data_IF_954629347365
#
_entry.id   IF_954629347365
#
_cell.length_a   1.000
_cell.length_b   1.000
_cell.length_c   1.000
_cell.angle_alpha   90.00
_cell.angle_beta   90.00
_cell.angle_gamma   90.00
#
_symmetry.space_group_name_H-M   'P 1'
#
loop_
_entity.id
_entity.type
_entity.pdbx_description
1 polymer ?
#
# COMPACT_ATOMS: atom_id res chain seq x y z
N UNK A 1 -24.28 32.66 -28.49
CA UNK A 1 -23.81 31.95 -29.76
C UNK A 1 -22.42 31.92 -29.17
N UNK A 2 -22.14 33.05 -28.55
CA UNK A 2 -20.35 32.81 -27.32
C UNK A 2 -20.30 31.78 -26.50
N UNK A 3 -21.39 32.38 -25.32
CA UNK A 3 -21.44 31.10 -24.64
C UNK A 3 -21.98 30.17 -24.81
N UNK A 4 -22.91 29.25 -25.76
CA UNK A 4 -23.15 27.90 -26.19
C UNK A 4 -21.67 27.46 -26.69
N UNK A 5 -20.79 28.14 -26.78
CA UNK A 5 -19.46 27.39 -27.66
C UNK A 5 -18.66 27.25 -26.87
N UNK A 6 -18.74 27.68 -25.62
CA UNK A 6 -17.83 27.53 -24.60
C UNK A 6 -18.49 26.42 -23.59
N UNK A 7 -19.38 26.61 -23.25
CA UNK A 7 -20.21 25.19 -22.72
C UNK A 7 -20.19 24.25 -23.64
N UNK A 8 -19.99 24.01 -24.85
CA UNK A 8 -20.14 22.72 -25.87
C UNK A 8 -18.40 22.18 -25.59
N UNK A 9 -17.41 23.37 -25.95
CA UNK A 9 -15.86 22.76 -25.32
C UNK A 9 -15.65 22.44 -24.31
N UNK A 10 -16.24 23.26 -22.91
CA UNK A 10 -16.37 22.25 -21.44
C UNK A 10 -16.78 21.03 -21.12
N UNK A 11 -18.08 20.58 -22.12
CA UNK A 11 -18.59 19.37 -22.23
C UNK A 11 -17.65 18.32 -22.99
N UNK A 12 -17.15 18.77 -24.13
CA UNK A 12 -16.32 17.85 -25.13
C UNK A 12 -14.78 17.18 -24.12
N UNK A 13 -14.33 18.60 -23.54
CA UNK A 13 -13.73 18.61 -22.43
C UNK A 13 -13.50 17.52 -21.28
N UNK A 14 -14.78 17.79 -20.47
CA UNK A 14 -15.48 16.64 -19.56
C UNK A 14 -15.74 15.23 -20.33
N UNK A 15 -16.10 14.96 -21.55
CA UNK A 15 -16.13 13.79 -21.94
C UNK A 15 -15.22 13.05 -22.47
N UNK A 16 -13.77 13.71 -23.02
CA UNK A 16 -12.72 13.09 -23.20
C UNK A 16 -11.71 12.73 -22.18
N UNK A 17 -12.27 13.62 -20.86
CA UNK A 17 -11.35 13.07 -19.58
C UNK A 17 -11.98 11.86 -18.57
N UNK A 18 -13.34 12.14 -18.85
CA UNK A 18 -14.49 10.51 -18.23
C UNK A 18 -13.81 9.43 -19.24
N UNK A 19 -14.05 9.76 -20.50
CA UNK A 19 -13.36 8.26 -20.98
C UNK A 19 -11.91 8.07 -21.34
N UNK A 20 -10.95 9.17 -20.76
CA UNK A 20 -9.89 8.47 -20.50
C UNK A 20 -9.52 7.77 -18.89
N UNK A 21 -10.10 8.09 -18.19
CA UNK A 21 -10.25 7.90 -16.83
C UNK A 21 -11.21 6.34 -17.41
N UNK A 22 -12.25 6.36 -18.00
CA UNK A 22 -12.70 4.92 -18.23
C UNK A 22 -11.62 4.19 -18.59
N UNK A 23 -10.86 4.11 -19.70
CA UNK A 23 -9.79 3.78 -20.45
C UNK A 23 -8.75 3.12 -19.45
N UNK A 24 -8.34 3.82 -18.68
CA UNK A 24 -7.14 3.41 -17.49
C UNK A 24 -8.08 2.74 -16.71
N UNK A 25 -8.94 2.40 -16.21
CA UNK A 25 -9.81 2.01 -15.23
C UNK A 25 -10.24 0.83 -15.94
N UNK A 26 -10.47 0.52 -16.63
CA UNK A 26 -10.49 -0.75 -17.72
C UNK A 26 -9.04 -1.09 -18.15
N UNK A 27 -7.98 -0.72 -17.86
CA UNK A 27 -6.22 -1.32 -18.68
C UNK A 27 -6.04 -1.73 -16.97
N UNK A 28 -5.91 -1.18 -15.91
CA UNK A 28 -5.96 -1.39 -14.92
C UNK A 28 -6.41 -2.85 -14.45
N UNK A 29 -8.00 -3.08 -14.70
CA UNK A 29 -8.45 -4.50 -14.49
C UNK A 29 -7.68 -5.42 -15.36
N UNK A 30 -7.86 -5.06 -16.58
CA UNK A 30 -6.91 -6.31 -17.58
C UNK A 30 -5.67 -6.47 -17.30
N UNK A 31 -4.87 -5.78 -16.71
CA UNK A 31 -3.85 -6.15 -16.02
C UNK A 31 -3.75 -7.09 -14.67
N UNK A 32 -4.69 -6.63 -13.89
CA UNK A 32 -4.76 -7.57 -13.00
C UNK A 32 -4.86 -8.28 -12.56
N UNK A 33 -6.41 -8.98 -14.09
CA UNK A 33 -6.87 -10.23 -13.77
C UNK A 33 -5.92 -11.03 -14.85
N UNK A 34 -4.92 -10.28 -15.94
CA UNK A 34 -4.05 -10.90 -17.11
C UNK A 34 -2.86 -11.78 -16.06
N UNK A 35 -2.08 -10.54 -15.94
CA UNK A 35 -0.69 -10.37 -14.98
C UNK A 35 -0.68 -10.82 -13.91
N UNK A 36 -1.58 -10.49 -13.33
CA UNK A 36 -1.71 -10.89 -11.60
C UNK A 36 -1.56 -11.76 -11.21
N UNK A 37 -2.88 -12.69 -12.12
CA UNK A 37 -3.17 -14.27 -11.85
C UNK A 37 -2.16 -14.95 -12.24
N UNK A 38 -1.80 -14.21 -13.63
CA UNK A 38 -0.20 -15.21 -13.94
C UNK A 38 1.12 -15.34 -12.61
N UNK A 39 1.04 -14.25 -12.40
CA UNK A 39 2.08 -14.30 -11.58
C UNK A 39 1.88 -15.14 -10.20
N UNK A 40 0.23 -14.60 -9.65
CA UNK A 40 0.51 -15.36 -8.46
C UNK A 40 0.09 -17.56 -8.67
N UNK A 41 -0.34 -17.56 -10.23
CA UNK A 41 0.25 -18.45 -10.10
C UNK A 41 1.68 -19.68 -10.39
N UNK A 42 2.62 -18.61 -10.82
CA UNK A 42 3.58 -18.80 -11.27
C UNK A 42 4.47 -19.00 -9.43
N UNK A 43 3.82 -18.06 -8.26
CA UNK A 43 4.43 -18.06 -7.24
C UNK A 43 3.64 -19.43 -6.27
N UNK A 44 2.60 -19.81 -6.58
CA UNK A 44 2.06 -21.13 -6.15
C UNK A 44 2.90 -22.36 -6.75
N UNK A 45 3.27 -22.36 -8.09
CA UNK A 45 4.11 -23.46 -8.69
C UNK A 45 5.48 -23.44 -8.04
N UNK A 46 6.17 -21.86 -7.68
CA UNK A 46 7.43 -22.03 -6.89
C UNK A 46 7.36 -22.98 -5.61
N UNK A 47 6.50 -22.30 -4.79
CA UNK A 47 6.24 -23.06 -3.52
C UNK A 47 6.27 -23.96 -3.53
N UNK A 48 5.49 -24.71 -4.34
CA UNK A 48 5.02 -26.22 -4.66
C UNK A 48 6.52 -27.06 -4.55
N UNK A 49 7.21 -26.63 -5.67
CA UNK A 49 8.44 -26.99 -5.71
C UNK A 49 9.61 -26.81 -4.55
N UNK A 50 9.44 -25.97 -3.87
CA UNK A 50 10.41 -25.93 -2.55
C UNK A 50 10.20 -27.13 -2.11
N UNK A 51 8.71 -27.53 -1.66
CA UNK A 51 8.06 -28.43 -1.22
C UNK A 51 8.68 -30.00 -1.30
N UNK A 52 8.32 -29.77 -3.17
CA UNK A 52 9.14 -31.39 -3.09
C UNK A 52 10.82 -31.95 -3.07
N UNK A 53 10.89 -30.39 -3.21
CA UNK A 53 12.95 -30.45 -3.58
C UNK A 53 13.14 -30.49 -2.29
N UNK A 54 12.76 -29.74 -0.81
CA UNK A 54 13.22 -29.56 0.57
C UNK A 54 14.60 -30.47 0.85
N UNK A 55 14.65 -31.40 0.17
CA UNK A 55 15.62 -31.90 0.24
C UNK A 55 17.06 -32.13 -0.20
N UNK A 56 17.20 -30.78 -1.23
CA UNK A 56 18.09 -30.20 -1.80
C UNK A 56 18.51 -29.26 -1.78
N UNK A 57 19.16 -28.49 -0.69
CA UNK A 57 19.27 -27.10 -0.47
C UNK A 57 19.82 -25.81 -1.51
N UNK A 58 20.06 -26.63 -2.49
CA UNK A 58 20.81 -25.83 -3.58
C UNK A 58 19.32 -25.47 -4.56
N UNK A 59 18.81 -26.56 -4.63
CA UNK A 59 17.70 -26.11 -5.68
C UNK A 59 16.16 -25.21 -4.48
N UNK A 60 16.53 -25.61 -3.36
CA UNK A 60 15.44 -24.29 -2.50
C UNK A 60 15.99 -23.19 -2.66
N UNK A 61 17.37 -22.89 -2.25
CA UNK A 61 18.40 -21.46 -2.43
C UNK A 61 17.62 -20.87 -4.10
N UNK A 62 17.99 -21.68 -4.82
CA UNK A 62 17.38 -20.97 -6.51
C UNK A 62 15.78 -20.88 -6.51
N UNK A 63 15.26 -21.45 -6.01
CA UNK A 63 13.64 -21.40 -6.12
C UNK A 63 12.80 -20.52 -4.57
N UNK A 64 14.13 -20.23 -3.48
CA UNK A 64 13.61 -18.68 -2.49
C UNK A 64 13.95 -17.72 -3.20
N UNK A 65 15.13 -17.46 -4.41
CA UNK A 65 15.11 -16.39 -4.90
C UNK A 65 14.45 -16.34 -6.22
N UNK A 66 13.60 -17.26 -6.35
CA UNK A 66 12.70 -16.86 -7.69
C UNK A 66 11.14 -16.27 -6.99
N UNK A 67 11.07 -16.88 -5.48
CA UNK A 67 9.99 -16.66 -4.68
C UNK A 67 10.03 -14.83 -4.52
N UNK A 68 11.09 -14.93 -4.19
CA UNK A 68 11.13 -13.30 -3.87
C UNK A 68 11.43 -12.52 -4.80
N UNK A 69 11.91 -13.02 -6.16
CA UNK A 69 11.67 -11.95 -7.39
C UNK A 69 9.96 -11.95 -7.98
N UNK A 70 9.62 -13.11 -7.57
CA UNK A 70 7.94 -13.23 -8.01
C UNK A 70 6.89 -12.30 -7.18
N UNK A 71 7.30 -12.80 -6.01
CA UNK A 71 6.61 -11.19 -5.01
C UNK A 71 7.28 -9.36 -5.34
N UNK A 72 8.74 -9.61 -5.68
CA UNK A 72 8.53 -7.92 -6.51
C UNK A 72 7.85 -7.99 -7.06
N UNK A 73 7.83 -8.30 -8.27
CA UNK A 73 7.13 -8.80 -9.34
C UNK A 73 5.93 -8.10 -9.27
N UNK A 74 4.71 -8.93 -8.57
CA UNK A 74 3.73 -8.84 -8.32
C UNK A 74 3.25 -7.19 -7.32
N UNK A 75 3.90 -7.31 -6.20
CA UNK A 75 4.17 -5.84 -5.62
C UNK A 75 4.29 -4.52 -6.88
N UNK A 76 5.53 -4.52 -7.81
CA UNK A 76 5.84 -3.69 -8.92
C UNK A 76 4.52 -3.79 -9.55
N UNK A 77 3.58 -4.49 -9.98
CA UNK A 77 2.58 -4.47 -11.07
C UNK A 77 1.15 -3.93 -10.41
N UNK A 78 1.36 -3.79 -8.62
CA UNK A 78 0.10 -3.71 -7.97
C UNK A 78 0.27 -1.74 -7.93
N UNK A 79 1.48 -1.56 -7.58
CA UNK A 79 1.87 -0.14 -7.90
C UNK A 79 1.39 0.23 -9.30
N UNK A 80 1.97 0.02 -10.34
CA UNK A 80 1.41 0.08 -11.31
C UNK A 80 -0.13 0.10 -11.54
N UNK A 81 -0.61 -0.56 -11.20
CA UNK A 81 -2.42 -0.63 -11.52
C UNK A 81 -2.72 0.45 -10.53
N UNK A 82 -2.62 0.23 -9.49
CA UNK A 82 -2.59 1.26 -8.79
C UNK A 82 -2.32 2.78 -8.61
N UNK A 83 -1.99 2.70 -9.71
CA UNK A 83 -1.53 4.69 -10.17
C UNK A 83 -2.13 4.79 -11.41
N UNK A 84 -2.71 3.52 -11.83
CA UNK A 84 -3.91 3.77 -13.15
C UNK A 84 -5.84 3.87 -12.52
N UNK A 85 -5.49 3.47 -11.19
CA UNK A 85 -6.48 3.40 -10.73
C UNK A 85 -6.96 4.47 -9.64
N UNK A 86 -8.09 5.48 -10.40
CA UNK A 86 -8.52 6.59 -9.24
C UNK A 86 -9.53 6.40 -8.25
N UNK A 87 -10.17 5.24 -8.22
CA UNK A 87 -11.28 4.85 -7.78
C UNK A 87 -11.25 4.54 -5.90
N UNK A 88 -11.60 5.05 -5.11
CA UNK A 88 -11.32 4.86 -3.40
C UNK A 88 -12.28 3.95 -2.87
N UNK A 89 -13.35 3.17 -3.10
CA UNK A 89 -13.38 1.64 -3.03
C UNK A 89 -12.25 1.06 -2.67
N UNK A 90 -11.01 1.35 -3.50
CA UNK A 90 -9.81 0.56 -3.38
C UNK A 90 -9.13 0.93 -1.48
N UNK A 91 -9.08 2.05 -1.28
CA UNK A 91 -8.40 2.57 -0.41
C UNK A 91 -8.63 1.63 0.99
N UNK A 92 -9.51 1.37 1.34
CA UNK A 92 -10.28 0.55 2.54
C UNK A 92 -9.95 -0.95 2.29
N UNK A 93 -10.12 -1.73 0.76
CA UNK A 93 -9.75 -2.88 0.67
C UNK A 93 -7.97 -3.12 0.29
N UNK A 94 -7.78 -2.26 -0.33
CA UNK A 94 -5.93 -1.78 -0.12
C UNK A 94 -5.18 -2.09 1.05
N UNK A 95 -5.55 -1.33 2.16
CA UNK A 95 -5.43 -1.39 3.55
C UNK A 95 -5.73 -2.71 4.49
N UNK A 96 -6.97 -3.04 4.23
CA UNK A 96 -7.51 -4.37 4.61
C UNK A 96 -6.31 -5.86 4.03
N UNK A 97 -5.95 -5.44 3.14
CA UNK A 97 -5.29 -6.61 2.44
C UNK A 97 -3.84 -6.30 2.85
N UNK A 98 -3.34 -5.41 3.12
CA UNK A 98 -1.81 -4.77 3.67
C UNK A 98 -1.65 -5.37 4.94
N UNK A 99 -3.15 -5.02 6.20
CA UNK A 99 -3.19 -5.70 7.40
C UNK A 99 -2.88 -7.10 7.34
N UNK A 100 -3.44 -7.87 6.12
CA UNK A 100 -3.77 -9.40 5.91
C UNK A 100 -2.52 -9.67 5.70
N UNK A 101 -1.04 -9.20 5.54
CA UNK A 101 0.39 -9.83 4.96
C UNK A 101 1.46 -8.85 5.75
N UNK A 102 1.05 -7.89 6.72
CA UNK A 102 2.29 -7.36 7.94
C UNK A 102 2.97 -8.30 8.78
N UNK A 103 2.14 -9.38 8.74
CA UNK A 103 2.89 -10.45 9.93
C UNK A 103 2.07 -10.21 11.19
N UNK A 104 1.00 -9.42 11.60
CA UNK A 104 0.43 -8.88 12.73
C UNK A 104 -0.96 -9.91 12.39
N UNK A 105 -1.00 -10.63 14.19
CA UNK A 105 -1.99 -11.82 14.32
C UNK A 105 -3.37 -11.42 13.84
N UNK A 106 -3.81 -10.12 13.86
CA UNK A 106 -4.73 -9.16 14.14
C UNK A 106 -4.71 -7.98 13.87
N UNK A 107 -5.71 -7.50 12.51
CA UNK A 107 -5.18 -6.39 11.79
C UNK A 107 -6.82 -5.60 11.79
N UNK A 108 -7.07 -4.49 12.54
CA UNK A 108 -8.72 -3.87 11.92
C UNK A 108 -8.57 -3.15 11.11
N UNK A 109 -8.94 -2.77 10.33
CA UNK A 109 -8.99 -1.33 9.37
C UNK A 109 -10.23 -1.10 9.31
N UNK A 110 -10.76 0.43 10.04
CA UNK A 110 -11.91 1.48 9.88
C UNK A 110 -11.88 2.68 8.87
N UNK A 111 -12.48 2.25 7.76
CA UNK A 111 -12.57 3.50 6.98
C UNK A 111 -13.55 4.40 7.14
N UNK A 112 -14.02 5.67 7.87
CA UNK A 112 -15.56 6.49 7.96
C UNK A 112 -15.13 7.40 6.84
N UNK A 113 -15.24 7.73 5.34
CA UNK A 113 -15.08 8.41 4.86
C UNK A 113 -16.20 8.86 4.22
N UNK A 114 -16.83 10.05 3.57
CA UNK A 114 -17.31 10.42 3.05
C UNK A 114 -17.48 10.69 1.39
N UNK A 115 -16.12 10.94 1.02
CA UNK A 115 -15.61 11.45 0.08
C UNK A 115 -13.89 10.45 -0.12
N UNK A 116 -13.83 9.92 -1.34
CA UNK A 116 -12.66 9.30 -1.76
C UNK A 116 -11.52 10.71 -1.35
N UNK A 117 -10.17 10.23 -0.57
CA UNK A 117 -9.06 10.93 -0.91
C UNK A 117 -8.48 11.26 -2.24
N UNK A 118 -8.06 12.54 -2.28
CA UNK A 118 -7.30 12.57 -3.38
C UNK A 118 -6.62 11.41 -3.97
N UNK A 119 -6.27 11.48 -5.47
CA UNK A 119 -5.21 9.97 -5.24
C UNK A 119 -3.56 10.33 -4.47
N UNK A 120 -3.04 11.90 -4.15
CA UNK A 120 -1.98 11.91 -3.48
C UNK A 120 -1.74 11.53 -1.92
N UNK A 121 -3.46 11.93 -1.45
CA UNK A 121 -3.47 11.63 -0.12
C UNK A 121 -3.62 9.99 -0.29
N UNK A 122 -4.73 9.19 -1.23
CA UNK A 122 -4.63 7.97 -0.69
C UNK A 122 -2.90 6.97 -0.65
N UNK A 123 -2.25 7.91 -1.44
CA UNK A 123 -0.60 7.10 -1.72
C UNK A 123 -0.28 7.61 -0.66
N UNK A 124 -0.09 8.82 0.33
CA UNK A 124 0.30 8.94 1.59
C UNK A 124 -0.18 8.01 2.64
N UNK A 125 -1.30 7.95 2.55
CA UNK A 125 -1.83 7.07 3.45
C UNK A 125 -1.30 5.78 3.49
N UNK A 126 -1.54 4.88 2.56
CA UNK A 126 -0.45 3.42 1.83
C UNK A 126 0.63 3.50 2.50
N UNK A 127 1.08 4.63 2.49
CA UNK A 127 2.87 4.31 2.23
C UNK A 127 3.50 4.71 4.18
N UNK A 128 2.17 5.54 4.66
CA UNK A 128 2.28 5.84 6.35
C UNK A 128 1.69 4.24 6.65
N UNK A 129 0.93 3.68 6.44
CA UNK A 129 0.41 2.27 7.06
C UNK A 129 0.98 1.23 6.78
N UNK A 130 1.52 1.28 5.99
CA UNK A 130 2.54 -0.02 5.65
C UNK A 130 3.92 0.08 6.64
N UNK A 131 4.07 1.16 6.51
CA UNK A 131 5.35 1.25 7.14
C UNK A 131 5.13 1.00 8.69
N UNK A 132 4.22 1.94 9.39
CA UNK A 132 3.66 1.93 10.68
C UNK A 132 3.24 0.42 11.17
N UNK A 133 2.58 -0.04 10.15
CA UNK A 133 2.17 -1.99 10.42
C UNK A 133 3.69 -2.69 10.66
N UNK A 134 4.44 -2.32 9.36
CA UNK A 134 5.94 -2.71 9.30
C UNK A 134 7.10 -2.66 10.54
N UNK A 135 7.26 -1.28 11.19
CA UNK A 135 7.19 -0.97 12.55
C UNK A 135 6.31 -1.89 13.82
N UNK A 136 5.23 -1.77 13.69
CA UNK A 136 4.88 -2.68 14.42
C UNK A 136 4.87 -3.80 14.83
N UNK A 137 4.87 -4.50 13.59
CA UNK A 137 5.48 -6.29 13.50
C UNK A 137 7.04 -6.65 13.57
N UNK A 138 8.01 -5.74 13.57
CA UNK A 138 9.41 -5.79 13.04
C UNK A 138 10.05 -5.45 14.38
N UNK A 139 9.68 -4.22 14.96
CA UNK A 139 10.31 -3.79 16.26
C UNK A 139 9.37 -3.55 17.48
N UNK A 140 7.73 -3.41 17.23
CA UNK A 140 7.39 -3.26 18.45
C UNK A 140 6.65 -5.11 18.89
N UNK A 141 6.66 -5.99 18.26
CA UNK A 141 5.97 -7.70 18.53
C UNK A 141 5.09 -7.32 18.75
N UNK A 142 4.15 -6.64 17.71
CA UNK A 142 2.52 -6.32 17.98
C UNK A 142 2.09 -7.64 17.62
N UNK A 143 0.72 -7.88 18.33
CA UNK A 143 -0.11 -9.02 17.59
C UNK A 143 -1.20 -8.63 17.41
N UNK A 144 -1.65 -7.20 17.85
CA UNK A 144 -3.07 -6.32 17.25
C UNK A 144 -2.48 -5.42 16.55
N UNK A 145 -3.26 -4.89 15.46
CA UNK A 145 -3.17 -3.49 15.50
C UNK A 145 -4.20 -3.10 14.63
N UNK A 146 -5.06 -1.55 14.39
CA UNK A 146 -5.79 -0.90 14.41
C UNK A 146 -5.75 0.43 13.48
N UNK A 147 -6.02 0.22 11.93
CA UNK A 147 -5.82 1.38 11.37
C UNK A 147 -7.50 2.28 11.17
N UNK A 148 -7.43 3.47 11.66
CA UNK A 148 -8.69 4.25 11.33
C UNK A 148 -8.49 5.13 10.37
N UNK A 149 -9.25 5.45 9.03
CA UNK A 149 -9.15 6.77 8.03
C UNK A 149 -10.42 7.20 8.23
N UNK A 150 -10.35 8.64 8.56
CA UNK A 150 -11.31 9.14 8.70
C UNK A 150 -11.07 10.99 8.08
N UNK A 151 -12.19 11.19 6.83
CA UNK A 151 -12.17 12.63 6.39
C UNK A 151 -12.72 13.25 7.20
N UNK A 152 -12.54 14.92 7.52
CA UNK A 152 -12.93 15.83 8.36
C UNK A 152 -12.54 16.77 6.87
N UNK A 153 -13.52 18.05 6.72
CA UNK A 153 -13.74 19.33 6.13
C UNK A 153 -12.61 19.48 5.67
N UNK A 154 -11.80 20.10 6.37
CA UNK A 154 -10.24 20.98 5.80
C UNK A 154 -9.37 19.67 5.82
N UNK A 155 -9.44 18.24 6.18
CA UNK A 155 -7.82 17.05 6.47
C UNK A 155 -8.60 15.70 6.45
N UNK A 156 -7.55 14.68 6.32
CA UNK A 156 -7.78 13.80 6.42
C UNK A 156 -7.03 13.09 7.72
N UNK A 157 -7.54 12.41 9.12
CA UNK A 157 -6.61 11.72 9.73
C UNK A 157 -6.77 10.12 9.44
N UNK A 158 -5.51 9.63 9.74
CA UNK A 158 -4.25 8.67 9.51
C UNK A 158 -4.26 8.34 11.05
N UNK A 159 -5.02 6.95 11.85
CA UNK A 159 -4.50 6.42 13.31
C UNK A 159 -4.18 5.31 13.04
N UNK A 160 -3.06 4.66 13.39
CA UNK A 160 -1.92 3.26 13.61
C UNK A 160 -2.05 3.06 14.83
N UNK A 161 -2.72 2.76 15.57
CA UNK A 161 -2.46 1.80 17.01
C UNK A 161 -2.09 0.39 17.02
N UNK A 162 -1.20 0.04 17.90
CA UNK A 162 -0.61 -1.16 18.32
C UNK A 162 -0.89 -1.87 19.33
N UNK A 163 -0.84 -2.79 19.66
CA UNK A 163 -0.26 -3.38 21.20
C UNK A 163 0.92 -3.88 21.58
N UNK A 164 1.89 -2.99 20.41
CA UNK A 164 3.51 -3.51 20.43
C UNK A 164 4.23 -2.70 21.60
N UNK A 165 5.17 -3.26 21.75
CA UNK A 165 6.57 -2.26 22.87
C UNK A 165 7.08 -0.91 22.14
N UNK A 166 7.17 0.24 22.71
CA UNK A 166 7.62 0.95 22.10
C UNK A 166 9.32 0.77 22.49
N UNK A 167 10.22 0.69 21.28
CA UNK A 167 11.89 0.00 22.20
C UNK A 167 11.99 1.35 23.30
N UNK A 168 12.23 0.88 24.25
CA UNK A 168 13.08 1.85 24.85
C UNK A 168 14.46 2.37 24.50
N UNK A 169 15.21 3.83 24.06
CA UNK A 169 16.40 4.12 23.31
C UNK A 169 17.32 3.62 24.44
N UNK A 170 17.34 3.10 25.35
CA UNK A 170 18.53 2.83 26.52
C UNK A 170 19.76 1.51 26.23
N UNK A 171 19.42 0.80 25.36
CA UNK A 171 20.86 -0.22 24.78
C UNK A 171 21.32 0.97 23.86
N UNK A 172 22.74 0.58 24.37
CA UNK A 172 23.71 1.26 23.06
C UNK A 172 23.63 0.45 22.03
N UNK A 173 23.40 0.77 20.34
CA UNK A 173 23.12 0.15 19.33
C UNK A 173 24.71 -1.16 18.78
N UNK A 174 24.90 -1.69 19.16
CA UNK A 174 25.74 -2.62 19.09
C UNK A 174 25.40 -3.18 17.41
N UNK A 175 26.14 -2.44 16.56
CA UNK A 175 26.27 -2.84 15.15
C UNK A 175 25.07 -3.12 14.49
N UNK A 176 24.65 -2.45 13.59
CA UNK A 176 24.61 -2.87 11.93
C UNK A 176 22.86 -2.50 11.88
N UNK A 177 22.00 -1.80 12.71
CA UNK A 177 20.78 -1.59 11.82
C UNK A 177 20.36 0.31 11.70
N UNK A 178 21.13 1.03 10.90
CA UNK A 178 20.84 2.39 10.49
C UNK A 178 19.60 2.34 10.02
N UNK A 179 18.03 1.17 10.15
CA UNK A 179 17.20 1.41 9.56
C UNK A 179 16.12 2.11 10.37
N UNK A 180 16.11 1.85 11.51
CA UNK A 180 14.75 2.41 12.06
C UNK A 180 14.26 3.87 12.14
N UNK A 181 15.29 4.72 12.15
CA UNK A 181 15.34 6.25 12.00
C UNK A 181 15.04 6.82 10.67
N UNK A 182 14.96 5.95 9.51
CA UNK A 182 14.61 6.25 7.88
C UNK A 182 13.28 6.27 7.96
N UNK A 183 12.77 4.99 7.92
CA UNK A 183 11.27 4.80 7.92
C UNK A 183 10.35 5.98 8.58
N UNK A 184 10.23 6.10 10.33
CA UNK A 184 9.88 7.23 10.68
C UNK A 184 10.22 9.00 10.00
N UNK A 185 11.67 8.77 9.54
CA UNK A 185 11.70 9.80 8.71
C UNK A 185 11.11 10.35 7.56
N UNK A 186 11.05 8.69 6.56
CA UNK A 186 10.55 9.18 5.30
C UNK A 186 8.79 9.33 5.31
N UNK A 187 8.20 8.97 6.34
CA UNK A 187 6.33 9.11 6.97
C UNK A 187 6.37 10.46 6.85
N UNK A 188 7.13 11.40 7.82
CA UNK A 188 7.36 12.66 8.04
C UNK A 188 7.19 13.41 6.83
N UNK A 189 8.44 13.11 6.09
CA UNK A 189 8.74 14.33 5.01
C UNK A 189 7.61 13.88 4.18
N UNK A 190 7.04 12.76 3.53
CA UNK A 190 5.84 12.56 2.73
C UNK A 190 4.54 13.14 3.22
N UNK A 191 4.14 12.88 4.63
CA UNK A 191 3.18 13.77 4.91
C UNK A 191 3.21 15.80 4.91
N UNK A 192 4.13 15.93 5.77
CA UNK A 192 4.65 17.27 5.30
C UNK A 192 4.46 17.67 3.96
N UNK A 193 4.76 17.03 2.94
CA UNK A 193 5.03 17.38 1.36
C UNK A 193 3.40 17.62 1.22
N UNK A 194 2.34 17.28 1.77
CA UNK A 194 1.33 17.72 1.67
C UNK A 194 0.44 18.21 2.61
N UNK A 195 1.38 19.67 3.35
CA UNK A 195 1.06 19.89 4.26
C UNK A 195 0.26 19.11 5.32
N UNK A 196 0.14 18.12 5.78
CA UNK A 196 0.23 17.65 6.92
C UNK A 196 1.03 17.38 7.99
N UNK A 197 0.79 16.66 9.71
CA UNK A 197 1.78 16.28 10.11
C UNK A 197 1.59 14.87 10.75
N UNK A 198 2.88 14.43 11.33
CA UNK A 198 2.96 13.22 11.85
C UNK A 198 3.11 13.19 13.03
N UNK A 199 2.20 12.89 14.61
CA UNK A 199 2.16 12.58 15.71
C UNK A 199 2.75 10.84 16.31
N UNK A 200 3.40 10.79 17.18
CA UNK A 200 4.21 9.35 17.36
C UNK A 200 3.46 9.18 18.79
N UNK A 201 3.15 8.68 19.34
CA UNK A 201 2.96 8.32 20.88
C UNK A 201 3.43 7.27 21.44
#
# INVERSE_FOLDING_TARGET
>A
LQDTNAQLLQAQDYELRAAALAERTRIAREIHDGVGHLLTRLLLQVKALQVVHREEPGVVADLTTLDSGLDEALDSMRRSVHALSDDGEELATFLNMLGSRCGIDSVRVDCSTEAEPPAAVARCVVAVVREALTNAARHGGARAARVAVTDYPAFWQVTVDNDGVVPVEDEPVVDGHEGAGLGLRSMTERVEALGGRVQIT
#
